data_IF_626942229394
#
_entry.id   IF_626942229394
#
_cell.length_a   1.000
_cell.length_b   1.000
_cell.length_c   1.000
_cell.angle_alpha   90.00
_cell.angle_beta   90.00
_cell.angle_gamma   90.00
#
_symmetry.space_group_name_H-M   'P 1'
#
loop_
_entity.id
_entity.type
_entity.pdbx_description
1 polymer ?
#
# COMPACT_ATOMS: atom_id res chain seq x y z
N UNK A 1 20.76 0.61 1.60
CA UNK A 1 20.70 2.29 1.20
C UNK A 1 20.19 2.37 0.11
N UNK A 2 20.99 2.01 -1.51
CA UNK A 2 20.80 2.49 -2.52
C UNK A 2 19.44 2.18 -3.07
N UNK A 3 18.73 0.73 -2.72
CA UNK A 3 17.49 0.29 -3.33
C UNK A 3 16.58 1.14 -2.32
N UNK A 4 16.54 1.23 -1.23
CA UNK A 4 15.23 1.76 -0.81
C UNK A 4 15.47 3.54 -1.11
N UNK A 5 16.74 4.13 -1.56
CA UNK A 5 16.61 5.37 -2.16
C UNK A 5 16.22 5.41 -3.19
N UNK A 6 15.74 4.49 -4.42
CA UNK A 6 15.91 4.25 -5.54
C UNK A 6 14.29 3.76 -5.53
N UNK A 7 13.29 3.26 -4.42
CA UNK A 7 12.15 3.15 -4.60
C UNK A 7 11.23 4.49 -4.06
N UNK A 8 11.97 4.44 -2.61
CA UNK A 8 11.23 5.97 -2.37
C UNK A 8 11.07 7.62 -3.78
N UNK A 9 12.75 7.66 -4.18
CA UNK A 9 12.47 8.24 -5.35
C UNK A 9 11.17 7.70 -6.69
N UNK A 10 11.20 6.33 -6.90
CA UNK A 10 10.56 5.98 -7.69
C UNK A 10 8.68 6.35 -7.32
N UNK A 11 8.84 6.47 -5.96
CA UNK A 11 7.24 6.76 -5.29
C UNK A 11 7.10 7.76 -5.36
N UNK A 12 7.75 8.72 -4.99
CA UNK A 12 7.39 10.01 -4.72
C UNK A 12 6.90 10.72 -6.45
N UNK A 13 8.25 10.22 -7.03
CA UNK A 13 7.80 10.35 -8.83
C UNK A 13 6.90 9.99 -9.20
N UNK A 14 6.16 8.94 -9.22
CA UNK A 14 4.61 8.76 -9.39
C UNK A 14 3.74 9.13 -8.84
N UNK A 15 3.24 9.44 -7.26
CA UNK A 15 2.73 10.57 -6.70
C UNK A 15 3.20 11.65 -6.84
N UNK A 16 3.91 12.01 -7.59
CA UNK A 16 4.04 13.70 -8.26
C UNK A 16 3.06 13.73 -9.92
N UNK A 17 3.38 12.76 -10.44
CA UNK A 17 3.14 12.66 -11.68
C UNK A 17 1.69 12.61 -12.30
N UNK A 18 1.28 11.85 -10.92
CA UNK A 18 -0.58 11.46 -10.65
C UNK A 18 -1.11 13.22 -10.10
N UNK A 19 -0.42 13.86 -9.40
CA UNK A 19 -0.95 15.09 -9.25
C UNK A 19 -0.74 16.19 -10.65
N UNK A 20 0.20 16.14 -11.37
CA UNK A 20 0.68 16.33 -12.50
C UNK A 20 -0.75 16.44 -13.45
N UNK A 21 -0.37 14.94 -13.46
CA UNK A 21 -2.12 15.13 -14.30
C UNK A 21 -3.54 15.41 -14.07
N UNK A 22 -3.62 15.89 -13.45
CA UNK A 22 -4.81 16.36 -11.95
C UNK A 22 -5.34 15.64 -11.15
N UNK A 23 -5.02 13.93 -11.34
CA UNK A 23 -5.54 13.35 -10.23
C UNK A 23 -5.25 13.66 -8.74
N UNK A 24 -6.06 13.07 -7.80
CA UNK A 24 -5.97 13.23 -6.31
C UNK A 24 -5.62 11.80 -5.76
N UNK A 25 -4.89 11.34 -5.58
CA UNK A 25 -4.27 10.39 -5.55
C UNK A 25 -4.10 10.24 -3.76
N UNK A 26 -5.18 10.24 -3.04
CA UNK A 26 -5.17 10.21 -1.75
C UNK A 26 -4.52 9.15 -0.79
N UNK A 27 -4.69 7.55 -1.15
CA UNK A 27 -4.33 6.62 -1.08
C UNK A 27 -3.09 6.38 -1.42
N UNK A 28 -2.24 6.51 -2.75
CA UNK A 28 -0.90 6.68 -3.17
C UNK A 28 -0.11 7.42 -1.89
N UNK A 29 -0.34 8.71 -1.75
CA UNK A 29 0.30 9.78 -1.27
C UNK A 29 0.41 9.38 -0.10
N UNK A 30 -0.41 8.64 0.90
CA UNK A 30 -0.17 8.25 2.25
C UNK A 30 0.30 6.53 2.13
N UNK A 31 0.37 6.18 0.95
CA UNK A 31 1.47 5.05 1.05
C UNK A 31 2.82 5.48 0.69
N UNK A 32 2.75 6.90 0.13
CA UNK A 32 4.41 7.69 -0.18
C UNK A 32 4.92 8.07 1.49
N UNK A 33 3.93 8.80 1.69
CA UNK A 33 4.27 9.09 3.15
C UNK A 33 4.90 8.42 4.05
N UNK A 34 4.25 7.16 4.39
CA UNK A 34 4.26 6.40 5.31
C UNK A 34 5.79 5.59 5.08
N UNK A 35 6.12 5.29 3.60
CA UNK A 35 7.18 4.16 3.57
C UNK A 35 8.20 5.27 2.80
N UNK A 36 8.13 6.41 2.56
CA UNK A 36 9.02 7.30 2.15
C UNK A 36 10.04 7.98 3.58
N UNK A 37 8.80 7.90 4.25
CA UNK A 37 9.80 8.11 6.10
C UNK A 37 10.14 7.07 6.64
N UNK A 38 9.71 5.95 6.59
CA UNK A 38 10.61 4.66 7.02
C UNK A 38 11.51 4.44 6.22
N UNK A 39 12.04 4.26 4.98
CA UNK A 39 13.11 4.09 4.25
C UNK A 39 14.14 5.11 4.63
N UNK A 40 13.16 6.41 4.72
CA UNK A 40 14.87 7.11 4.77
C UNK A 40 15.25 7.25 6.25
N UNK A 41 14.33 6.75 7.26
CA UNK A 41 14.72 6.26 8.99
C UNK A 41 15.90 5.33 8.60
N UNK A 42 15.44 4.28 8.00
CA UNK A 42 16.25 3.26 7.78
C UNK A 42 17.81 3.66 6.95
N UNK A 43 17.51 4.19 5.83
CA UNK A 43 18.77 5.34 5.23
C UNK A 43 19.34 5.99 5.96
N UNK A 44 18.92 6.05 7.04
CA UNK A 44 19.64 6.98 7.83
C UNK A 44 20.24 6.74 8.89
N UNK A 45 19.86 5.55 9.46
CA UNK A 45 20.38 4.28 10.37
C UNK A 45 21.58 3.89 9.86
N UNK A 46 21.78 2.83 8.54
CA UNK A 46 22.36 1.94 8.02
C UNK A 46 23.88 3.54 7.53
N UNK A 47 23.66 4.95 7.10
CA UNK A 47 24.66 5.45 6.79
C UNK A 47 25.31 5.98 7.95
N UNK A 48 24.78 5.95 9.60
CA UNK A 48 25.28 5.86 10.57
C UNK A 48 26.60 4.86 10.95
N UNK A 49 25.57 3.43 10.38
CA UNK A 49 26.64 2.62 10.68
C UNK A 49 27.83 2.64 10.16
N UNK A 50 27.49 3.04 8.80
CA UNK A 50 28.61 3.09 7.64
C UNK A 50 29.80 4.11 8.16
N UNK A 51 29.36 4.97 8.78
CA UNK A 51 30.44 6.53 9.08
C UNK A 51 30.70 6.09 10.17
N UNK A 52 30.27 5.46 11.27
CA UNK A 52 30.66 4.71 12.81
C UNK A 52 30.89 5.71 13.40
N UNK A 53 32.01 6.56 14.06
CA UNK A 53 32.09 7.45 14.83
C UNK A 53 32.21 8.76 14.65
N UNK A 54 32.41 9.06 13.18
CA UNK A 54 32.26 10.15 12.16
C UNK A 54 30.88 10.64 12.64
N UNK A 55 29.89 9.27 12.43
CA UNK A 55 28.19 9.92 12.11
C UNK A 55 27.92 10.52 13.50
N UNK A 56 28.48 10.04 14.55
CA UNK A 56 28.29 10.39 16.35
C UNK A 56 28.81 11.50 16.73
N UNK A 57 29.93 11.90 16.57
CA UNK A 57 30.80 13.25 16.64
C UNK A 57 30.43 14.30 15.81
N UNK A 58 28.91 15.01 16.65
CA UNK A 58 28.65 16.23 16.24
C UNK A 58 29.49 17.82 15.73
N UNK A 59 29.94 17.59 14.75
CA UNK A 59 30.87 19.14 14.44
C UNK A 59 30.51 19.36 13.06
N UNK A 60 31.27 20.87 12.06
CA UNK A 60 30.72 21.11 11.49
C UNK A 60 31.19 19.93 9.65
N UNK A 61 31.62 18.85 9.93
CA UNK A 61 31.85 18.16 8.72
C UNK A 61 30.77 16.63 8.89
N UNK A 62 29.97 16.70 10.17
CA UNK A 62 29.08 15.85 10.35
C UNK A 62 27.49 16.14 9.56
N UNK A 63 27.18 15.17 8.78
CA UNK A 63 26.13 15.73 7.72
C UNK A 63 24.65 14.43 8.25
N UNK A 64 25.22 13.29 8.94
CA UNK A 64 23.86 12.54 9.42
C UNK A 64 23.41 12.91 10.33
N UNK A 65 24.02 12.99 11.89
CA UNK A 65 23.79 12.78 12.92
C UNK A 65 22.66 13.67 13.41
N UNK A 66 22.74 15.18 12.91
CA UNK A 66 21.49 15.98 13.31
C UNK A 66 20.43 15.57 11.91
N UNK A 67 20.41 15.00 11.38
CA UNK A 67 19.53 13.82 10.22
C UNK A 67 18.79 13.16 10.89
N UNK A 68 19.85 12.38 11.68
CA UNK A 68 19.35 10.76 12.48
C UNK A 68 18.57 11.40 13.92
N UNK A 69 18.97 12.83 14.45
CA UNK A 69 18.10 12.75 15.47
C UNK A 69 16.77 13.75 14.94
N UNK A 70 16.67 14.09 13.86
CA UNK A 70 15.50 14.86 13.64
C UNK A 70 14.31 13.76 12.86
N UNK A 71 14.73 12.73 12.37
CA UNK A 71 14.07 11.27 11.57
C UNK A 71 12.44 11.22 12.60
N UNK A 72 12.42 11.44 13.72
CA UNK A 72 10.94 10.85 14.37
C UNK A 72 9.82 11.75 14.01
N UNK A 73 10.87 13.27 13.63
CA UNK A 73 9.64 14.21 13.44
C UNK A 73 8.85 14.07 12.12
N UNK A 74 9.65 13.17 10.88
CA UNK A 74 8.95 12.70 9.57
C UNK A 74 8.17 11.60 9.96
N UNK A 75 7.95 10.94 10.93
CA UNK A 75 7.22 9.57 11.58
C UNK A 75 6.12 10.36 11.80
N UNK A 76 6.01 11.51 13.04
CA UNK A 76 5.08 11.66 13.80
C UNK A 76 4.61 12.83 13.60
N UNK A 77 4.39 13.45 12.44
CA UNK A 77 4.13 15.12 11.75
C UNK A 77 3.37 14.57 10.12
N UNK A 78 2.14 15.68 10.33
CA UNK A 78 1.74 15.46 8.75
C UNK A 78 0.95 14.11 9.07
N UNK A 79 0.76 13.74 9.76
CA UNK A 79 -0.35 12.46 10.25
C UNK A 79 0.93 11.70 10.53
N UNK A 80 0.56 11.07 11.66
CA UNK A 80 1.58 10.05 12.38
C UNK A 80 1.77 8.75 11.61
N UNK A 81 2.37 7.99 11.64
CA UNK A 81 3.01 6.76 10.54
C UNK A 81 1.66 5.63 10.88
N UNK A 82 1.63 5.94 12.13
CA UNK A 82 0.62 4.34 12.40
C UNK A 82 -0.93 4.81 12.44
N UNK A 83 -1.13 5.93 12.37
CA UNK A 83 -2.48 6.42 11.41
C UNK A 83 -2.23 6.25 10.64
N UNK A 84 -1.74 6.92 9.65
CA UNK A 84 -1.57 6.90 8.00
C UNK A 84 -1.65 5.08 7.76
N UNK A 85 -1.15 4.03 8.46
CA UNK A 85 -0.97 2.96 7.74
C UNK A 85 -2.42 2.54 8.08
N UNK A 86 -3.07 2.62 9.34
CA UNK A 86 -4.14 1.57 9.48
C UNK A 86 -5.53 2.21 9.02
N UNK A 87 -5.16 3.94 8.90
CA UNK A 87 -6.90 4.58 8.48
C UNK A 87 -6.35 4.75 7.46
N UNK A 88 -5.44 5.57 6.88
CA UNK A 88 -5.85 6.10 5.30
C UNK A 88 -5.39 4.94 4.19
N UNK A 89 -4.13 4.33 4.53
CA UNK A 89 -3.84 3.01 3.85
C UNK A 89 -5.30 2.50 3.62
N UNK A 90 -5.19 1.24 4.70
CA UNK A 90 -6.00 0.33 4.78
C UNK A 90 -7.45 0.60 4.70
N UNK A 91 -7.76 1.83 5.47
CA UNK A 91 -9.06 2.16 5.68
C UNK A 91 -9.75 2.60 4.88
N UNK A 92 -9.40 4.10 4.15
CA UNK A 92 -9.33 4.75 2.68
C UNK A 92 -9.23 3.33 1.52
N UNK A 93 -8.01 2.75 1.34
CA UNK A 93 -7.58 2.08 0.48
C UNK A 93 -8.69 0.57 0.21
N UNK A 94 -9.12 0.15 1.27
CA UNK A 94 -10.58 -0.95 1.17
C UNK A 94 -11.39 -0.18 0.68
N UNK A 95 -12.12 0.70 0.91
CA UNK A 95 -12.85 1.06 0.36
C UNK A 95 -12.66 1.96 -1.19
N UNK A 96 -12.50 2.94 -1.27
CA UNK A 96 -11.80 3.52 -2.19
C UNK A 96 -10.94 2.75 -3.58
N UNK A 97 -9.96 2.00 -3.10
CA UNK A 97 -9.23 1.28 -4.26
C UNK A 97 -9.62 -0.27 -4.56
N UNK A 98 -10.50 -0.96 -3.78
CA UNK A 98 -11.11 -1.80 -3.89
C UNK A 98 -12.10 -1.86 -5.50
N UNK A 99 -12.74 -3.11 -6.11
CA UNK A 99 -12.85 -2.69 -7.55
C UNK A 99 -15.01 -2.26 -7.19
N UNK A 100 -15.39 -2.58 -6.21
CA UNK A 100 -16.74 -3.14 -6.03
C UNK A 100 -16.94 -2.46 -4.42
N UNK A 101 -16.51 -2.31 -3.62
CA UNK A 101 -16.98 -2.19 -2.36
C UNK A 101 -17.26 -0.86 -2.70
N UNK A 102 -16.73 0.48 -3.29
CA UNK A 102 -17.02 1.52 -3.62
C UNK A 102 -18.65 1.71 -4.33
N UNK A 103 -18.77 0.96 -5.30
CA UNK A 103 -19.59 0.81 -6.11
C UNK A 103 -21.16 0.01 -5.13
N UNK A 104 -20.93 -0.69 -4.32
CA UNK A 104 -21.97 -1.52 -3.40
C UNK A 104 -22.33 -0.71 -2.11
N UNK A 105 -21.45 0.21 -1.58
CA UNK A 105 -22.00 1.66 -0.84
C UNK A 105 -22.83 2.47 -1.66
N UNK A 106 -22.10 2.76 -2.60
CA UNK A 106 -22.86 4.28 -3.69
C UNK A 106 -24.39 3.28 -4.27
N UNK A 107 -24.56 2.10 -4.39
CA UNK A 107 -25.92 1.01 -5.15
C UNK A 107 -26.81 1.50 -3.82
N UNK A 108 -25.83 1.35 -2.66
CA UNK A 108 -26.92 1.14 -1.28
C UNK A 108 -27.68 2.44 -1.25
N UNK A 109 -26.94 3.29 -1.44
CA UNK A 109 -27.78 4.49 -0.88
C UNK A 109 -28.33 5.08 -1.78
N UNK A 110 -28.98 4.53 -3.53
CA UNK A 110 -29.88 4.73 -4.07
C UNK A 110 -31.22 5.41 -3.73
N UNK A 111 -31.67 6.42 -3.77
CA UNK A 111 -33.12 6.62 -3.81
C UNK A 111 -34.45 5.92 -4.32
N UNK A 112 -34.17 5.36 -5.48
CA UNK A 112 -35.13 4.30 -6.15
C UNK A 112 -34.71 3.26 -5.86
N UNK A 113 -35.67 1.97 -5.22
CA UNK A 113 -35.58 0.75 -4.88
C UNK A 113 -35.26 -0.33 -5.38
N UNK A 114 -36.08 -0.16 -6.84
CA UNK A 114 -35.47 -0.89 -8.23
C UNK A 114 -34.31 -0.70 -8.46
N UNK A 115 -33.87 0.55 -8.93
CA UNK A 115 -32.22 0.74 -9.31
C UNK A 115 -31.56 0.29 -8.40
N UNK A 116 -31.65 0.64 -6.96
CA UNK A 116 -30.78 0.34 -5.88
C UNK A 116 -30.50 -1.25 -5.74
N UNK A 117 -31.56 -2.15 -5.83
CA UNK A 117 -31.34 -3.56 -5.73
C UNK A 117 -30.93 -4.35 -7.06
N UNK A 118 -31.20 -3.82 -8.12
CA UNK A 118 -30.41 -3.93 -9.44
C UNK A 118 -28.97 -3.66 -9.66
N UNK A 119 -28.20 -2.61 -9.08
CA UNK A 119 -26.78 -2.00 -9.27
C UNK A 119 -26.39 -2.65 -7.91
N UNK A 120 -26.76 -2.97 -6.61
CA UNK A 120 -26.14 -3.59 -5.77
C UNK A 120 -25.92 -5.20 -6.11
N UNK A 121 -27.14 -5.91 -6.61
CA UNK A 121 -27.10 -7.39 -7.30
C UNK A 121 -25.46 -7.39 -8.19
N UNK A 122 -25.57 -6.32 -9.24
CA UNK A 122 -24.96 -6.90 -10.12
C UNK A 122 -23.21 -6.60 -9.82
N UNK A 123 -22.91 -5.53 -8.55
CA UNK A 123 -21.92 -5.44 -7.99
C UNK A 123 -21.02 -6.47 -7.25
N UNK A 124 -22.45 -7.14 -6.23
CA UNK A 124 -22.37 -7.93 -5.35
C UNK A 124 -21.52 -9.31 -5.87
N UNK A 125 -22.41 -9.70 -7.26
CA UNK A 125 -22.34 -10.50 -8.12
C UNK A 125 -20.87 -10.23 -8.54
N UNK A 126 -20.37 -9.60 -9.25
CA UNK A 126 -18.98 -8.87 -9.50
C UNK A 126 -17.59 -8.89 -8.81
N UNK A 127 -18.26 -8.86 -7.06
CA UNK A 127 -17.70 -8.91 -6.09
C UNK A 127 -17.00 -10.18 -5.93
N UNK A 128 -17.85 -11.35 -5.60
CA UNK A 128 -18.10 -12.46 -5.17
C UNK A 128 -17.21 -13.24 -6.48
N UNK A 129 -17.29 -13.11 -7.58
CA UNK A 129 -16.44 -13.48 -8.69
C UNK A 129 -14.95 -12.78 -8.99
N UNK A 130 -14.96 -11.51 -8.43
CA UNK A 130 -13.69 -10.80 -8.12
C UNK A 130 -12.84 -11.45 -6.85
N UNK A 131 -13.35 -12.05 -5.49
CA UNK A 131 -13.25 -12.98 -4.53
C UNK A 131 -12.86 -13.84 -5.04
N UNK A 132 -13.57 -14.91 -5.33
CA UNK A 132 -12.84 -16.28 -5.62
C UNK A 132 -11.92 -16.44 -6.96
N UNK A 133 -11.69 -15.46 -8.02
CA UNK A 133 -10.76 -15.43 -9.22
C UNK A 133 -9.70 -14.70 -7.89
N UNK A 134 -9.65 -14.18 -7.38
CA UNK A 134 -8.09 -14.32 -6.34
C UNK A 134 -8.28 -15.32 -5.84
N UNK A 135 -9.08 -16.25 -5.37
CA UNK A 135 -8.05 -17.19 -4.21
C UNK A 135 -8.02 -17.91 -5.06
N UNK A 136 -8.30 -18.53 -6.45
CA UNK A 136 -8.28 -18.92 -7.55
C UNK A 136 -6.54 -19.00 -7.74
N UNK A 137 -6.37 -17.37 -8.27
CA UNK A 137 -4.95 -16.93 -8.79
C UNK A 137 -4.15 -17.53 -7.48
N UNK A 138 -4.27 -16.71 -6.46
CA UNK A 138 -3.92 -16.89 -4.92
C UNK A 138 -2.82 -18.03 -4.86
N UNK A 139 -3.67 -19.43 -4.89
CA UNK A 139 -3.50 -20.65 -4.38
C UNK A 139 -2.60 -20.85 -5.88
N UNK A 140 -3.01 -20.86 -7.13
CA UNK A 140 -2.24 -21.71 -8.35
C UNK A 140 -1.04 -20.69 -8.30
N UNK A 141 -0.78 -19.59 -8.76
CA UNK A 141 0.34 -18.93 -8.23
C UNK A 141 1.24 -19.73 -6.91
N UNK A 142 0.80 -19.44 -5.76
CA UNK A 142 1.33 -19.97 -4.42
C UNK A 142 2.34 -21.33 -4.81
N UNK A 143 1.08 -22.18 -5.44
CA UNK A 143 1.28 -23.61 -5.70
C UNK A 143 2.72 -24.43 -7.07
N UNK A 144 2.69 -23.01 -7.85
CA UNK A 144 3.69 -23.00 -8.81
C UNK A 144 4.98 -21.83 -8.90
N UNK A 145 4.88 -21.56 -7.48
CA UNK A 145 5.95 -20.43 -7.49
C UNK A 145 5.73 -19.05 -7.79
N UNK A 146 4.55 -18.61 -8.77
CA UNK A 146 4.10 -17.72 -9.78
C UNK A 146 5.02 -17.85 -11.03
N UNK A 147 5.17 -19.17 -11.36
CA UNK A 147 6.22 -19.96 -12.81
C UNK A 147 5.60 -19.29 -13.54
N UNK A 148 3.45 -19.38 -13.37
CA UNK A 148 3.09 -19.02 -15.12
C UNK A 148 1.88 -17.71 -14.91
N UNK A 149 2.88 -17.28 -14.20
CA UNK A 149 2.73 -15.28 -13.91
C UNK A 149 3.06 -14.46 -14.86
N UNK A 150 1.86 -14.11 -15.03
CA UNK A 150 2.54 -12.73 -16.60
C UNK A 150 3.34 -11.83 -16.28
N UNK A 151 4.22 -10.96 -17.34
CA UNK A 151 5.04 -10.20 -16.53
C UNK A 151 5.47 -9.21 -18.30
N UNK A 152 5.27 -7.59 -17.96
CA UNK A 152 5.60 -7.15 -18.74
C UNK A 152 6.78 -7.03 -19.84
N UNK A 153 7.80 -7.90 -18.81
CA UNK A 153 9.00 -7.87 -19.18
C UNK A 153 9.69 -9.38 -19.19
N UNK A 154 10.26 -9.84 -20.42
CA UNK A 154 11.66 -11.02 -20.25
C UNK A 154 12.68 -10.63 -19.41
N UNK A 155 13.46 -11.45 -18.95
CA UNK A 155 14.70 -11.67 -18.27
C UNK A 155 14.61 -11.04 -16.97
N UNK A 156 15.77 -10.81 -16.18
CA UNK A 156 16.15 -11.14 -14.76
C UNK A 156 14.93 -10.23 -14.17
N UNK A 157 14.27 -9.14 -14.35
CA UNK A 157 13.04 -8.86 -13.23
C UNK A 157 11.90 -9.47 -13.39
N UNK A 158 11.94 -10.13 -14.79
CA UNK A 158 10.35 -11.08 -15.02
C UNK A 158 9.92 -11.75 -14.27
N UNK A 159 10.74 -12.28 -13.29
CA UNK A 159 10.51 -13.45 -11.97
C UNK A 159 9.73 -12.26 -10.69
N UNK A 160 10.55 -11.06 -10.84
CA UNK A 160 9.67 -10.00 -9.47
C UNK A 160 8.63 -9.96 -9.74
N UNK A 161 7.82 -9.48 -11.18
CA UNK A 161 6.54 -9.23 -11.35
C UNK A 161 6.02 -10.36 -10.87
N UNK A 162 6.52 -11.26 -11.71
CA UNK A 162 5.32 -13.03 -11.56
C UNK A 162 4.94 -12.73 -9.47
N UNK A 163 6.02 -12.46 -8.95
CA UNK A 163 5.66 -12.55 -7.42
C UNK A 163 5.22 -11.34 -7.25
N UNK A 164 4.88 -10.11 -8.16
CA UNK A 164 3.96 -9.04 -7.54
C UNK A 164 3.07 -9.06 -7.89
N UNK A 165 2.30 -9.81 -8.98
CA UNK A 165 1.14 -10.39 -9.41
C UNK A 165 0.13 -11.19 -8.25
N UNK A 166 1.31 -12.40 -7.86
CA UNK A 166 0.78 -13.17 -6.52
C UNK A 166 0.38 -12.49 -5.35
N UNK A 167 1.56 -11.41 -4.81
CA UNK A 167 1.24 -11.03 -3.54
C UNK A 167 -0.11 -9.85 -4.18
N UNK A 168 0.01 -9.00 -4.69
CA UNK A 168 -1.54 -8.75 -5.63
C UNK A 168 -2.89 -9.17 -5.06
N UNK A 169 -2.87 -10.57 -5.86
CA UNK A 169 -4.01 -11.36 -5.79
C UNK A 169 -4.33 -11.96 -4.06
N UNK A 170 -2.71 -12.38 -3.16
CA UNK A 170 -3.04 -11.98 -2.00
C UNK A 170 -3.47 -11.37 -1.12
N UNK A 171 -2.93 -10.12 -1.47
CA UNK A 171 -3.34 -8.80 -0.33
C UNK A 171 -5.09 -8.98 -1.16
N UNK A 172 -5.53 -9.06 -2.13
CA UNK A 172 -6.75 -8.60 -2.21
C UNK A 172 -7.86 -9.91 -2.14
N UNK A 173 -7.52 -11.16 -2.05
CA UNK A 173 -7.92 -12.10 -0.85
C UNK A 173 -8.21 -12.14 0.50
N UNK A 174 -7.08 -11.25 0.95
CA UNK A 174 -6.80 -10.94 2.59
C UNK A 174 -7.60 -10.06 2.83
N UNK A 175 -7.25 -9.00 1.93
CA UNK A 175 -8.53 -7.74 2.49
C UNK A 175 -10.00 -7.96 2.47
N UNK A 176 -10.27 -9.03 1.68
CA UNK A 176 -12.23 -9.28 1.63
C UNK A 176 -12.52 -10.33 2.49
N UNK A 177 -11.12 -11.15 2.70
CA UNK A 177 -11.73 -12.22 3.91
C UNK A 177 -11.56 -11.35 5.01
N UNK A 178 -11.15 -10.87 5.71
CA UNK A 178 -10.90 -9.53 6.48
C UNK A 178 -11.82 -8.79 7.17
N UNK A 179 -12.64 -8.68 5.80
CA UNK A 179 -13.86 -7.25 6.00
C UNK A 179 -15.08 -8.30 5.82
N UNK A 180 -15.06 -9.24 5.13
CA UNK A 180 -16.20 -10.51 5.39
C UNK A 180 -16.06 -10.84 6.66
N UNK A 181 -14.93 -11.15 7.30
CA UNK A 181 -14.74 -11.78 8.72
C UNK A 181 -14.90 -10.91 10.18
N UNK A 182 -14.75 -9.53 9.72
CA UNK A 182 -14.47 -8.40 10.43
C UNK A 182 -15.45 -7.20 10.85
N UNK A 183 -15.71 -7.31 9.50
CA UNK A 183 -16.62 -6.23 8.59
C UNK A 183 -16.16 -4.65 9.52
N UNK A 184 -16.99 -3.83 9.94
CA UNK A 184 -16.79 -2.24 10.52
C UNK A 184 -15.67 -2.50 12.27
N UNK A 185 -15.41 -3.60 12.43
CA UNK A 185 -14.87 -3.93 13.37
C UNK A 185 -12.94 -4.03 13.51
N UNK A 186 -12.95 -4.05 11.91
CA UNK A 186 -11.44 -4.19 11.45
C UNK A 186 -10.70 -3.09 11.33
N UNK A 187 -11.14 -1.62 11.58
CA UNK A 187 -11.01 -0.17 11.57
C UNK A 187 -9.75 0.16 13.45
N UNK A 188 -10.87 -1.08 14.30
CA UNK A 188 -10.10 -1.21 15.14
C UNK A 188 -9.48 -2.05 15.88
N UNK A 189 -8.91 -3.13 14.69
CA UNK A 189 -8.16 -4.21 14.92
C UNK A 189 -6.65 -3.55 14.33
N UNK A 190 -5.69 -2.64 14.97
CA UNK A 190 -4.75 -1.80 14.29
C UNK A 190 -3.78 -3.14 13.90
N UNK A 191 -3.19 -4.09 14.56
CA UNK A 191 -2.41 -4.94 14.03
C UNK A 191 -2.73 -6.39 13.01
N UNK A 192 -4.18 -5.96 12.43
CA UNK A 192 -4.53 -6.37 11.73
C UNK A 192 -4.63 -6.27 10.24
N UNK A 193 -4.68 -4.81 10.55
CA UNK A 193 -4.83 -3.13 9.37
C UNK A 193 -3.71 -2.62 9.25
N UNK A 194 -3.04 -2.66 9.85
CA UNK A 194 -1.24 -2.45 9.20
C UNK A 194 -0.29 -3.60 9.20
#
# INVERSE_FOLDING_TARGET
>A
IAGNAYASSALSQSTAAAVDRGEKPAVPSAIAKYHCTEMAREIAKDAMDIHGGKGVILGPRNYLGRGWQAAPISITVEGANIMTRSLMIFGQGAIRCHPWVLKEMQAAQLADPVQRLKQFDANLFGHIGFAFSNAVRSLFMGLTNSRFGDAPTSGVTQRCYRKLNRYSANLALVADTSMLLLGGKLKFKESLSG
#
